data_IF_647622711748
#
_entry.id   IF_647622711748
#
_cell.length_a   1.000
_cell.length_b   1.000
_cell.length_c   1.000
_cell.angle_alpha   90.00
_cell.angle_beta   90.00
_cell.angle_gamma   90.00
#
_symmetry.space_group_name_H-M   'P 1'
#
loop_
_entity.id
_entity.type
_entity.pdbx_description
1 polymer ?
#
# COMPACT_ATOMS: atom_id res chain seq x y z
N UNK A 1 -32.63 17.36 20.70
CA UNK A 1 -30.72 17.32 19.99
C UNK A 1 -30.84 15.71 18.90
N UNK A 2 -30.28 16.16 17.70
CA UNK A 2 -30.88 14.98 16.78
C UNK A 2 -29.94 13.89 16.72
N UNK A 3 -30.58 13.00 16.33
CA UNK A 3 -29.93 11.28 16.70
C UNK A 3 -28.80 11.16 15.59
N UNK A 4 -28.00 11.64 16.14
CA UNK A 4 -26.47 11.49 14.84
C UNK A 4 -26.43 10.13 14.89
N UNK A 5 -26.61 9.22 15.49
CA UNK A 5 -26.66 7.66 15.89
C UNK A 5 -26.73 6.95 14.55
N UNK A 6 -27.23 7.23 13.40
CA UNK A 6 -27.62 7.01 12.15
C UNK A 6 -26.41 7.39 11.69
N UNK A 7 -25.48 8.56 11.63
CA UNK A 7 -24.71 8.69 10.87
C UNK A 7 -23.43 8.19 10.73
N UNK A 8 -22.81 8.50 12.00
CA UNK A 8 -21.61 7.58 12.52
C UNK A 8 -20.91 6.24 11.88
N UNK A 9 -22.02 5.14 12.26
CA UNK A 9 -21.54 4.23 11.55
C UNK A 9 -21.82 3.98 9.96
N UNK A 10 -22.53 4.50 9.55
CA UNK A 10 -22.40 5.23 7.71
C UNK A 10 -20.95 5.66 7.62
N UNK A 11 -20.51 6.71 8.09
CA UNK A 11 -19.44 7.35 7.58
C UNK A 11 -18.01 6.46 8.04
N UNK A 12 -17.88 6.10 9.07
CA UNK A 12 -16.93 4.49 9.26
C UNK A 12 -16.64 3.54 7.97
N UNK A 13 -17.84 3.06 7.78
CA UNK A 13 -17.98 1.97 6.64
C UNK A 13 -17.70 2.71 5.28
N UNK A 14 -18.06 4.11 5.23
CA UNK A 14 -17.03 4.86 3.83
C UNK A 14 -16.06 5.10 3.92
N UNK A 15 -15.06 5.52 4.67
CA UNK A 15 -13.76 5.69 4.98
C UNK A 15 -13.27 4.05 5.16
N UNK A 16 -13.54 3.18 5.62
CA UNK A 16 -13.21 1.73 5.35
C UNK A 16 -13.28 1.53 3.86
N UNK A 17 -14.31 1.26 3.09
CA UNK A 17 -14.18 0.93 1.66
C UNK A 17 -12.91 2.10 0.74
N UNK A 18 -13.01 3.28 1.26
CA UNK A 18 -11.95 4.33 0.64
C UNK A 18 -10.61 4.17 0.99
N UNK A 19 -10.26 3.41 2.04
CA UNK A 19 -8.61 3.52 2.69
C UNK A 19 -8.60 2.19 1.97
N UNK A 20 -9.82 0.69 1.57
CA UNK A 20 -9.10 -0.66 0.93
C UNK A 20 -8.54 -0.13 -0.49
N UNK A 21 -9.61 0.84 -0.93
CA UNK A 21 -9.26 0.91 -2.40
C UNK A 21 -7.92 1.72 -2.57
N UNK A 22 -7.92 2.95 -1.83
CA UNK A 22 -6.08 3.73 -1.72
C UNK A 22 -5.51 2.33 -1.52
N UNK A 23 -5.24 1.07 -0.58
CA UNK A 23 -4.07 0.54 -0.66
C UNK A 23 -3.76 -0.49 -1.21
N UNK A 24 -5.17 -0.70 -2.44
CA UNK A 24 -5.29 -1.29 -3.61
C UNK A 24 -4.41 -0.65 -4.71
N UNK A 25 -4.46 0.57 -4.90
CA UNK A 25 -3.33 1.86 -5.88
C UNK A 25 -2.00 1.58 -5.45
N UNK A 26 -2.17 1.37 -4.22
CA UNK A 26 -0.77 1.69 -3.36
C UNK A 26 -0.71 0.28 -3.72
N UNK A 27 -1.10 -0.87 -3.48
CA UNK A 27 0.35 -2.32 -4.24
C UNK A 27 0.01 -2.03 -5.56
N UNK A 28 -0.76 -1.69 -6.14
CA UNK A 28 -0.37 -1.17 -7.78
C UNK A 28 1.09 -0.53 -8.15
N UNK A 29 0.88 0.17 -7.47
CA UNK A 29 2.14 1.61 -7.10
C UNK A 29 3.20 0.82 -6.89
N UNK A 30 3.57 0.49 -6.04
CA UNK A 30 4.70 -0.71 -5.03
C UNK A 30 5.50 -1.26 -6.30
N UNK A 31 4.00 -2.41 -7.07
CA UNK A 31 4.49 -3.29 -7.94
C UNK A 31 4.89 -2.02 -9.49
N UNK A 32 4.73 -1.11 -9.67
CA UNK A 32 5.20 -0.07 -10.76
C UNK A 32 7.11 0.11 -9.94
N UNK A 33 7.21 0.88 -8.26
CA UNK A 33 8.06 1.01 -7.97
C UNK A 33 9.14 -0.53 -8.53
N UNK A 34 8.93 -1.78 -8.10
CA UNK A 34 9.76 -2.80 -8.19
C UNK A 34 10.41 -2.30 -9.92
N UNK A 35 9.57 -2.31 -11.17
CA UNK A 35 10.05 -2.35 -12.18
C UNK A 35 11.31 -0.99 -12.30
N UNK A 36 10.82 0.11 -11.72
CA UNK A 36 11.64 1.39 -11.36
C UNK A 36 13.03 1.23 -10.78
N UNK A 37 12.85 0.40 -9.51
CA UNK A 37 13.83 -0.12 -9.32
C UNK A 37 15.07 -1.09 -10.24
N UNK A 38 13.94 -1.91 -10.68
CA UNK A 38 14.99 -2.80 -11.60
C UNK A 38 15.86 -2.00 -13.16
N UNK A 39 15.41 -1.13 -13.95
CA UNK A 39 15.28 -0.22 -14.85
C UNK A 39 16.48 0.39 -14.12
N UNK A 40 16.47 1.60 -13.12
CA UNK A 40 17.44 2.14 -12.53
C UNK A 40 18.81 1.43 -11.85
N UNK A 41 18.73 0.59 -11.56
CA UNK A 41 19.95 -0.71 -11.10
C UNK A 41 20.46 -1.16 -12.21
N UNK A 42 19.96 -0.79 -13.27
CA UNK A 42 20.70 -1.80 -14.63
C UNK A 42 21.37 -0.66 -15.11
N UNK A 43 20.99 0.84 -15.16
CA UNK A 43 21.52 1.62 -15.46
C UNK A 43 22.60 2.64 -14.59
N UNK A 44 22.70 2.87 -13.76
CA UNK A 44 23.06 3.19 -12.35
C UNK A 44 24.11 2.44 -11.28
N UNK A 45 25.55 2.59 -11.62
CA UNK A 45 26.44 1.75 -10.71
C UNK A 45 26.96 2.66 -9.24
N UNK A 46 26.04 2.38 -8.27
CA UNK A 46 26.33 2.56 -7.04
C UNK A 46 26.40 2.29 -5.62
N UNK A 47 26.47 1.13 -6.23
CA UNK A 47 27.44 -0.33 -5.07
C UNK A 47 26.04 -0.83 -4.07
N UNK A 48 25.15 -0.29 -4.39
CA UNK A 48 23.93 -0.52 -3.43
C UNK A 48 22.68 -1.33 -4.23
N UNK A 49 22.97 -1.50 -5.82
CA UNK A 49 21.69 -2.51 -6.11
C UNK A 49 21.38 -3.09 -5.45
N UNK A 50 22.08 -4.52 -4.96
CA UNK A 50 21.35 -5.78 -4.10
C UNK A 50 20.43 -5.23 -2.78
N UNK A 51 20.95 -4.47 -2.41
CA UNK A 51 19.99 -3.79 -1.13
C UNK A 51 19.05 -3.18 -1.76
N UNK A 52 18.73 -2.27 -2.54
CA UNK A 52 17.77 -1.65 -2.97
C UNK A 52 16.66 -2.09 -3.62
N UNK A 53 17.14 -3.37 -4.50
CA UNK A 53 16.20 -4.67 -4.65
C UNK A 53 15.32 -5.38 -3.91
N UNK A 54 16.52 -5.77 -3.23
CA UNK A 54 16.04 -6.65 -1.71
C UNK A 54 14.30 -5.77 -1.31
N UNK A 55 14.75 -4.23 -0.31
CA UNK A 55 13.92 -3.38 0.06
C UNK A 55 13.07 -3.17 -0.88
N UNK A 56 12.64 -3.53 -1.45
CA UNK A 56 12.04 -2.82 -3.02
C UNK A 56 11.29 -4.01 -2.79
N UNK A 57 11.30 -5.21 -3.10
CA UNK A 57 10.51 -6.53 -3.11
C UNK A 57 10.21 -7.08 -1.48
N UNK A 58 10.80 -6.25 -0.52
CA UNK A 58 10.39 -6.32 1.05
C UNK A 58 9.16 -5.82 1.29
N UNK A 59 9.21 -4.29 0.76
CA UNK A 59 8.48 -3.07 0.41
C UNK A 59 7.16 -3.30 -0.32
N UNK A 60 7.37 -3.86 -1.11
CA UNK A 60 5.75 -4.61 -1.53
C UNK A 60 4.92 -5.93 -0.96
N UNK A 61 6.15 -7.11 -0.63
CA UNK A 61 5.57 -7.72 0.20
C UNK A 61 4.67 -7.01 1.59
N UNK A 62 5.02 -6.32 2.06
CA UNK A 62 4.63 -5.35 3.35
C UNK A 62 3.51 -4.50 2.92
N UNK A 63 3.23 -4.08 1.87
CA UNK A 63 2.11 -3.53 1.17
C UNK A 63 1.12 -4.09 1.41
N UNK A 64 1.40 -5.59 0.63
CA UNK A 64 0.31 -6.67 0.25
C UNK A 64 -0.07 -7.14 1.88
N UNK A 65 0.64 -7.63 2.78
CA UNK A 65 0.63 -7.66 3.97
C UNK A 65 -0.21 -6.67 4.78
N UNK A 66 0.27 -5.89 4.75
CA UNK A 66 -1.02 -4.46 5.06
C UNK A 66 -2.21 -4.69 4.87
N UNK A 67 -2.57 -4.20 3.43
CA UNK A 67 -3.77 -4.59 2.74
C UNK A 67 -4.65 -5.86 2.98
N UNK A 68 -4.32 -7.09 3.53
CA UNK A 68 -4.84 -8.07 4.09
C UNK A 68 -5.39 -8.16 5.22
N UNK A 69 -4.05 -7.55 6.63
CA UNK A 69 -4.64 -7.30 7.53
C UNK A 69 -5.73 -5.99 8.13
N UNK A 70 -5.86 -5.00 7.19
CA UNK A 70 -7.01 -4.38 6.76
C UNK A 70 -8.21 -4.88 6.79
N UNK A 71 -8.16 -5.73 5.57
CA UNK A 71 -9.36 -6.61 6.10
C UNK A 71 -10.35 -7.63 6.63
N UNK A 72 -9.39 -7.14 8.22
CA UNK A 72 -10.06 -7.94 9.08
C UNK A 72 -9.70 -6.99 10.59
N UNK A 73 -8.74 -6.13 10.37
CA UNK A 73 -8.93 -5.15 11.33
C UNK A 73 -9.66 -3.71 10.92
N UNK A 74 -10.08 -3.30 10.20
CA UNK A 74 -10.59 -2.41 9.33
C UNK A 74 -11.90 -2.24 9.68
#
# INVERSE_FOLDING_TARGET
>A
MENFEGIAPSVFTIVKIAVWIFLLLYILFAGVVIKQIRVMTETLEVGFEKQIKVLGIVHFLLAVIVFLLSLVVL
#
